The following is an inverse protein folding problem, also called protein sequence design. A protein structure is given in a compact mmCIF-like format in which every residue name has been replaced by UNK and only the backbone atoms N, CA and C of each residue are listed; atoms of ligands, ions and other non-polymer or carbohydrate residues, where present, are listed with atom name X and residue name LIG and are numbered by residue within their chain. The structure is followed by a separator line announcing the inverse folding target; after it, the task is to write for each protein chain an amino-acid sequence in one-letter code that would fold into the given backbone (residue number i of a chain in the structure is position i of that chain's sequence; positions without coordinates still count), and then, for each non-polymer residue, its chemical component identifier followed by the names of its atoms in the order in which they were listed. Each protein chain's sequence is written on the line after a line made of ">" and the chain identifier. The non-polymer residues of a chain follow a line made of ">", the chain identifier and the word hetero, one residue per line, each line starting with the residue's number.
data_IF_794394117578
#
_entry.id   IF_794394117578
#
_cell.length_a   1.000
_cell.length_b   1.000
_cell.length_c   1.000
_cell.angle_alpha   90.00
_cell.angle_beta   90.00
_cell.angle_gamma   90.00
#
_symmetry.space_group_name_H-M   'P 1'
#
loop_
_entity.id
_entity.type
_entity.pdbx_description
1 polymer ?
#
# COMPACT_ATOMS: atom_id res chain seq x y z
N UNK A 1 15.44 -2.57 -14.83
CA UNK A 1 15.34 -3.74 -14.28
C UNK A 1 14.00 -3.83 -13.67
N UNK A 2 13.10 -4.84 -13.82
CA UNK A 2 11.46 -5.45 -13.50
C UNK A 2 11.36 -4.97 -12.18
N UNK A 3 10.49 -3.95 -11.91
CA UNK A 3 9.70 -3.65 -10.66
C UNK A 3 9.04 -4.72 -9.97
N UNK A 4 10.06 -5.88 -9.00
CA UNK A 4 8.72 -6.70 -8.50
C UNK A 4 8.98 -6.61 -6.81
N UNK A 5 7.48 -7.02 -6.54
CA UNK A 5 7.85 -6.81 -4.79
C UNK A 5 8.64 -8.10 -4.42
N UNK A 6 9.56 -7.87 -3.56
CA UNK A 6 10.43 -8.30 -2.56
C UNK A 6 9.84 -9.25 -1.39
N UNK A 7 9.17 -10.17 -1.31
CA UNK A 7 8.75 -11.25 -0.81
C UNK A 7 9.99 -11.89 0.28
N UNK A 8 9.00 -11.96 1.59
CA UNK A 8 9.71 -12.65 2.55
C UNK A 8 9.69 -14.05 2.27
N UNK A 9 9.86 -15.03 2.68
CA UNK A 9 10.26 -16.30 2.00
C UNK A 9 8.75 -16.88 2.35
N UNK A 10 8.18 -17.03 3.42
CA UNK A 10 6.82 -17.38 3.81
C UNK A 10 5.65 -17.18 2.74
N UNK A 11 5.81 -16.20 2.13
CA UNK A 11 4.87 -15.02 1.66
C UNK A 11 5.09 -15.01 -0.31
N UNK A 12 5.92 -16.12 -0.46
CA UNK A 12 6.63 -16.49 -1.63
C UNK A 12 5.15 -16.91 -2.46
N UNK A 13 4.68 -15.74 -3.70
CA UNK A 13 3.85 -16.76 -4.40
C UNK A 13 4.09 -18.25 -5.22
N UNK A 14 3.27 -18.90 -4.64
CA UNK A 14 2.89 -20.54 -4.95
C UNK A 14 3.55 -21.32 -3.77
N UNK A 15 3.84 -20.56 -2.81
CA UNK A 15 4.13 -21.51 -1.45
C UNK A 15 3.09 -21.01 0.17
N UNK A 16 2.21 -20.51 -0.64
CA UNK A 16 0.82 -19.60 0.20
C UNK A 16 -0.51 -20.81 -0.21
N UNK A 17 -1.72 -20.79 0.44
CA UNK A 17 -2.96 -21.37 -0.31
C UNK A 17 -3.72 -20.84 -0.72
N UNK A 18 -3.11 -19.04 -1.68
CA UNK A 18 -3.70 -18.51 -2.08
C UNK A 18 -2.87 -16.98 -2.64
N UNK A 19 -2.56 -16.48 -3.79
CA UNK A 19 -2.09 -15.41 -4.43
C UNK A 19 -2.87 -14.85 -5.52
N UNK A 20 -2.82 -13.27 -5.35
CA UNK A 20 -3.69 -13.03 -5.97
C UNK A 20 -2.57 -11.49 -6.72
N UNK A 21 -2.29 -11.17 -8.12
CA UNK A 21 -1.96 -10.20 -8.34
C UNK A 21 -2.66 -9.77 -9.58
N UNK A 22 -3.22 -7.87 -9.30
CA UNK A 22 -3.34 -7.05 -9.83
C UNK A 22 -2.34 -5.66 -10.45
N UNK A 23 -2.76 -5.50 -11.64
CA UNK A 23 -1.59 -4.30 -12.19
C UNK A 23 -2.70 -3.48 -12.85
N UNK A 24 -2.32 -2.35 -12.59
CA UNK A 24 -3.49 -1.18 -13.52
C UNK A 24 -2.24 -0.24 -13.96
N UNK A 25 -2.49 0.34 -15.57
CA UNK A 25 -1.42 1.63 -15.97
C UNK A 25 -2.61 2.78 -16.55
N UNK A 26 -1.71 4.05 -16.19
CA UNK A 26 -2.59 4.88 -16.23
C UNK A 26 -1.80 5.96 -16.42
N UNK A 27 -2.30 6.51 -17.78
CA UNK A 27 -1.65 7.60 -18.59
C UNK A 27 -1.71 8.92 -17.81
N UNK A 28 -0.40 9.97 -17.46
CA UNK A 28 -0.91 11.12 -17.28
C UNK A 28 -0.72 11.25 -15.47
N UNK A 29 -0.56 10.39 -15.05
CA UNK A 29 -0.76 10.01 -13.21
C UNK A 29 0.57 9.45 -12.62
N UNK A 30 1.32 10.30 -12.10
CA UNK A 30 2.82 10.31 -11.50
C UNK A 30 2.61 8.82 -9.86
N UNK A 31 3.44 8.34 -9.64
CA UNK A 31 3.19 7.82 -8.25
C UNK A 31 3.13 8.58 -7.14
N UNK A 32 3.78 9.94 -7.26
CA UNK A 32 3.74 10.70 -5.96
C UNK A 32 1.92 11.42 -6.03
N UNK A 33 1.62 11.53 -7.14
CA UNK A 33 0.12 11.52 -6.77
C UNK A 33 -1.20 10.74 -6.30
N UNK A 34 -0.67 9.43 -6.45
CA UNK A 34 -1.15 7.98 -6.09
C UNK A 34 -1.22 7.88 -4.64
N UNK A 35 -0.05 8.07 -4.25
CA UNK A 35 0.69 7.92 -2.73
C UNK A 35 -0.30 8.71 -1.69
N UNK A 36 -0.50 9.45 -1.55
CA UNK A 36 -1.33 9.84 -0.38
C UNK A 36 -2.57 9.16 -0.43
N UNK A 37 -3.40 8.58 -1.10
CA UNK A 37 -4.08 7.94 -1.34
C UNK A 37 -4.20 6.44 -1.17
N UNK A 38 -2.90 6.13 -0.81
CA UNK A 38 -2.49 4.60 -0.68
C UNK A 38 -2.07 4.68 0.95
N UNK A 39 -0.59 5.75 1.35
CA UNK A 39 0.09 5.92 2.49
C UNK A 39 -1.26 6.55 3.37
N UNK A 40 -2.48 6.75 3.50
CA UNK A 40 -3.39 7.48 4.18
C UNK A 40 -4.29 6.24 4.46
N UNK A 41 -4.46 5.98 5.31
CA UNK A 41 -6.28 4.60 5.70
C UNK A 41 -7.22 5.97 5.79
N UNK A 42 -7.04 6.57 6.00
CA UNK A 42 -8.23 7.60 6.48
C UNK A 42 -8.73 7.73 4.85
N UNK A 43 -8.16 7.97 3.43
CA UNK A 43 -8.41 8.25 2.43
C UNK A 43 -9.18 7.14 1.66
N UNK A 44 -9.16 5.80 2.43
CA UNK A 44 -9.47 4.41 1.22
C UNK A 44 -11.22 4.42 1.23
N UNK A 45 -11.65 4.86 2.19
CA UNK A 45 -13.41 4.84 2.34
C UNK A 45 -14.02 5.49 0.86
N UNK A 46 -13.08 6.49 0.19
CA UNK A 46 -13.09 7.30 -0.86
C UNK A 46 -13.77 6.80 -1.93
N UNK A 47 -12.72 5.80 -1.70
CA UNK A 47 -12.59 4.95 -3.13
C UNK A 47 -12.45 3.11 -3.66
N UNK A 48 -12.72 3.03 -2.16
CA UNK A 48 -12.56 1.60 -2.17
C UNK A 48 -14.22 1.09 -0.99
N UNK A 49 -15.19 0.64 -2.07
CA UNK A 49 -16.25 -0.11 -1.22
C UNK A 49 -16.07 -0.64 0.08
N UNK A 50 -15.02 -1.86 0.03
CA UNK A 50 -15.13 -2.87 1.25
C UNK A 50 -14.10 -2.52 2.23
N UNK A 51 -13.83 -1.13 2.15
CA UNK A 51 -12.96 -0.51 3.29
C UNK A 51 -14.19 -0.37 4.33
N UNK A 52 -14.12 -0.48 5.57
CA UNK A 52 -14.91 0.09 6.69
C UNK A 52 -14.12 0.14 8.23
N UNK A 53 -14.63 0.47 9.40
CA UNK A 53 -13.61 0.51 10.55
C UNK A 53 -12.11 0.88 10.80
N UNK A 54 -11.87 1.93 10.20
CA UNK A 54 -10.25 1.78 9.94
C UNK A 54 -9.37 3.00 11.69
N UNK A 55 -9.13 2.64 11.72
CA UNK A 55 -8.37 3.36 13.23
C UNK A 55 -6.94 3.80 12.65
N UNK A 56 -6.67 5.25 12.58
CA UNK A 56 -5.37 5.70 12.29
C UNK A 56 -4.70 5.71 13.85
N UNK A 57 -2.79 4.89 13.39
CA UNK A 57 -2.52 5.41 14.15
C UNK A 57 -2.15 6.65 15.25
N UNK A 58 -1.61 6.66 16.43
CA UNK A 58 -1.78 7.93 16.97
C UNK A 58 -0.39 9.18 16.31
N UNK A 59 0.64 8.55 15.55
CA UNK A 59 1.71 8.83 14.73
C UNK A 59 1.19 9.42 13.87
N UNK A 60 0.52 9.05 13.41
CA UNK A 60 -0.21 9.34 12.13
C UNK A 60 0.08 8.87 10.84
N UNK A 61 -0.96 9.05 9.63
CA UNK A 61 -0.88 7.74 8.74
C UNK A 61 0.33 7.78 7.62
N UNK A 62 1.30 8.54 8.26
CA UNK A 62 2.68 8.38 7.60
C UNK A 62 4.09 8.18 8.29
N UNK A 63 4.42 6.82 7.98
CA UNK A 63 5.75 7.08 8.81
C UNK A 63 7.11 7.98 8.92
N UNK A 64 7.11 8.26 9.83
CA UNK A 64 8.14 9.67 9.95
C UNK A 64 9.85 9.04 10.10
N UNK A 65 10.62 9.12 9.31
CA UNK A 65 12.32 8.80 10.00
C UNK A 65 12.35 9.50 11.38
N UNK A 66 12.76 8.72 12.36
CA UNK A 66 12.92 9.06 13.66
C UNK A 66 13.72 9.85 13.45
N UNK A 67 14.56 11.07 14.27
CA UNK A 67 15.76 11.91 14.58
C UNK A 67 16.39 10.69 15.38
N UNK A 68 17.96 10.49 14.63
CA UNK A 68 18.68 10.10 15.17
C UNK A 68 18.77 10.58 16.65
N UNK A 69 18.81 9.69 17.50
CA UNK A 69 19.34 10.98 18.73
C UNK A 69 21.20 9.87 19.15
#
# INVERSE_FOLDING_TARGET
>A
MPSSIIWPAKYLPGTTDNYVSNEVIVKGITAEQVWPFLADITKWESYYTNVGQITPPSSGPVLQEKEKV
#
